data_IF_879198561041
#
_entry.id   IF_879198561041
#
_cell.length_a   1.000
_cell.length_b   1.000
_cell.length_c   1.000
_cell.angle_alpha   90.00
_cell.angle_beta   90.00
_cell.angle_gamma   90.00
#
_symmetry.space_group_name_H-M   'P 1'
#
loop_
_entity.id
_entity.type
_entity.pdbx_description
1 polymer ?
#
# COMPACT_ATOMS: atom_id res chain seq x y z
N UNK A 1 -5.60 -16.76 8.63
CA UNK A 1 -5.18 -15.13 8.71
C UNK A 1 -3.94 -14.57 8.35
N UNK A 2 -3.95 -14.57 6.87
CA UNK A 2 -2.27 -13.74 6.72
C UNK A 2 -2.17 -12.82 7.00
N UNK A 3 -1.43 -12.33 7.98
CA UNK A 3 -0.88 -11.10 8.21
C UNK A 3 0.71 -10.68 7.81
N UNK A 4 0.70 -10.32 6.35
CA UNK A 4 1.55 -9.67 5.78
C UNK A 4 2.12 -8.53 5.85
N UNK A 5 3.31 -8.27 6.30
CA UNK A 5 3.81 -6.31 7.00
C UNK A 5 4.19 -6.27 5.17
N UNK A 6 4.22 -6.68 4.51
CA UNK A 6 4.30 -6.30 3.17
C UNK A 6 3.12 -5.30 2.56
N UNK A 7 1.90 -5.58 3.65
CA UNK A 7 0.61 -4.44 3.81
C UNK A 7 0.71 -3.34 4.25
N UNK A 8 1.76 -2.66 4.57
CA UNK A 8 1.77 -1.47 5.30
C UNK A 8 1.72 -0.52 4.30
N UNK A 9 1.29 0.41 4.52
CA UNK A 9 1.07 1.68 3.39
C UNK A 9 1.13 3.08 4.43
N UNK A 10 1.15 3.87 3.09
CA UNK A 10 0.59 5.56 3.19
C UNK A 10 -0.32 5.95 2.70
N UNK A 11 -1.70 6.27 3.61
CA UNK A 11 -2.52 6.38 2.59
C UNK A 11 -2.27 8.12 1.38
N UNK A 12 -2.65 7.79 0.38
CA UNK A 12 -2.86 8.73 -0.39
C UNK A 12 -0.84 8.92 -1.04
N UNK A 13 -0.21 7.57 -0.74
CA UNK A 13 0.80 7.49 -1.08
C UNK A 13 0.57 6.36 -2.77
N UNK A 14 0.04 7.31 -3.74
CA UNK A 14 -0.20 5.85 -4.88
C UNK A 14 0.94 5.51 -5.45
N UNK A 15 2.05 5.75 -5.31
CA UNK A 15 3.83 6.01 -6.09
C UNK A 15 4.47 4.95 -5.68
N UNK A 16 4.08 4.74 -3.54
CA UNK A 16 4.87 4.31 -2.69
C UNK A 16 6.48 4.55 -2.61
N UNK A 17 6.61 6.14 -2.88
CA UNK A 17 7.88 6.42 -2.31
C UNK A 17 7.88 7.00 -1.04
N UNK A 18 6.99 6.87 -0.28
CA UNK A 18 7.27 7.26 1.01
C UNK A 18 6.50 8.86 0.86
N UNK A 19 6.19 9.10 0.28
CA UNK A 19 6.08 10.60 0.20
C UNK A 19 4.60 10.96 -0.37
N UNK A 20 3.67 11.69 0.46
CA UNK A 20 2.60 12.47 -0.25
C UNK A 20 2.39 13.18 -0.97
N UNK A 21 2.55 13.27 -2.09
CA UNK A 21 2.44 14.69 -3.36
C UNK A 21 1.76 14.55 -4.60
N UNK A 22 1.99 15.31 -5.44
CA UNK A 22 1.59 15.75 -6.70
C UNK A 22 1.58 14.15 -7.67
N UNK A 23 3.04 13.89 -7.28
CA UNK A 23 3.39 12.58 -8.43
C UNK A 23 2.49 11.23 -7.69
N UNK A 24 2.03 11.17 -6.60
CA UNK A 24 0.60 10.36 -6.47
C UNK A 24 -0.80 10.82 -7.10
N UNK A 25 -1.08 11.61 -7.11
CA UNK A 25 -1.97 12.27 -8.38
C UNK A 25 -2.06 11.90 -9.42
N UNK A 26 -1.02 12.42 -9.92
CA UNK A 26 -0.58 12.04 -11.35
C UNK A 26 -0.49 10.68 -11.78
N UNK A 27 0.43 9.60 -11.04
CA UNK A 27 -0.03 7.83 -10.85
C UNK A 27 -1.31 7.39 -11.09
N UNK A 28 -2.14 8.04 -9.63
CA UNK A 28 -3.38 7.59 -9.55
C UNK A 28 -4.07 7.70 -10.99
N UNK A 29 -4.23 8.80 -11.40
CA UNK A 29 -4.85 9.29 -13.08
C UNK A 29 -4.38 8.55 -14.09
N UNK A 30 -2.94 8.33 -14.19
CA UNK A 30 -2.30 7.64 -15.20
C UNK A 30 -2.98 6.07 -14.98
N UNK A 31 -3.34 5.74 -14.13
CA UNK A 31 -3.72 4.33 -13.56
C UNK A 31 -4.97 4.49 -14.12
N UNK A 32 -5.60 4.80 -14.04
CA UNK A 32 -7.45 5.49 -13.84
C UNK A 32 -7.63 4.97 -15.35
N UNK A 33 -6.88 6.48 -15.91
CA UNK A 33 -7.33 6.73 -17.52
C UNK A 33 -6.64 6.16 -18.61
N UNK A 34 -5.20 5.94 -18.13
CA UNK A 34 -3.88 5.87 -19.16
C UNK A 34 -3.24 4.42 -19.03
N UNK A 35 -3.85 3.34 -18.64
CA UNK A 35 -3.06 1.85 -18.04
C UNK A 35 -1.68 1.96 -17.35
N UNK A 36 -1.67 3.02 -16.63
CA UNK A 36 -0.80 3.54 -15.49
C UNK A 36 -0.65 2.07 -14.27
N UNK A 37 0.63 1.66 -14.02
CA UNK A 37 0.36 0.66 -12.63
C UNK A 37 -0.44 1.17 -11.48
N UNK A 38 -1.11 0.22 -10.57
CA UNK A 38 -2.06 -0.27 -9.66
C UNK A 38 -0.95 0.32 -8.32
N UNK A 39 -1.49 0.98 -7.81
CA UNK A 39 -1.16 1.26 -5.74
C UNK A 39 -0.97 -0.16 -5.57
N UNK A 40 0.13 -0.61 -4.66
CA UNK A 40 0.18 -2.18 -4.00
C UNK A 40 0.39 -2.08 -2.79
N UNK A 41 -0.79 -1.43 -1.40
CA UNK A 41 -1.53 -2.50 -1.58
C UNK A 41 -2.17 -1.07 -2.06
N UNK A 42 -4.14 -1.60 -2.51
CA UNK A 42 -5.13 -1.04 -3.08
C UNK A 42 -5.65 0.47 -2.23
N UNK A 43 -5.54 0.18 -0.95
CA UNK A 43 -5.58 0.77 0.31
C UNK A 43 -4.70 2.11 0.29
N UNK A 44 -3.69 2.08 -0.35
CA UNK A 44 -3.05 3.53 -0.64
C UNK A 44 -3.14 4.39 -1.51
N UNK A 45 -4.34 3.67 -2.93
CA UNK A 45 -4.65 4.48 -3.53
C UNK A 45 -6.27 4.96 -3.17
N UNK A 46 -6.74 4.14 -2.41
CA UNK A 46 -8.07 4.75 -2.02
C UNK A 46 -7.56 6.03 -0.60
N UNK A 47 -7.56 6.89 -1.08
CA UNK A 47 -7.00 8.78 -0.57
C UNK A 47 -7.85 9.04 0.31
N UNK A 48 -9.19 8.54 -0.30
CA UNK A 48 -10.19 9.25 0.59
C UNK A 48 -10.82 8.12 1.79
N UNK A 49 -10.49 7.02 1.71
CA UNK A 49 -10.86 6.18 2.81
C UNK A 49 -12.83 5.70 2.80
N UNK A 50 -12.54 5.47 1.32
CA UNK A 50 -14.18 5.13 1.22
C UNK A 50 -14.61 4.13 0.74
N UNK A 51 -13.68 2.80 0.41
CA UNK A 51 -13.02 2.17 -0.04
C UNK A 51 -13.07 1.89 -1.34
N UNK A 52 -13.84 2.52 -2.23
CA UNK A 52 -13.50 2.85 -3.58
C UNK A 52 -12.60 3.65 -4.10
N UNK A 53 -11.59 2.84 -5.43
CA UNK A 53 -10.29 3.66 -5.75
C UNK A 53 -11.37 3.93 -6.96
N UNK A 54 -11.65 5.16 -6.97
CA UNK A 54 -11.75 6.43 -8.23
C UNK A 54 -11.25 7.80 -8.70
N UNK A 55 -11.74 8.68 -9.08
CA UNK A 55 -11.77 9.83 -9.63
C UNK A 55 -11.52 11.11 -8.35
N UNK A 56 -12.39 10.47 -7.44
CA UNK A 56 -12.94 10.89 -6.24
C UNK A 56 -11.37 10.85 -5.19
N UNK A 57 -10.79 10.25 -4.76
CA UNK A 57 -9.69 9.93 -4.51
C UNK A 57 -8.42 11.28 -4.86
N UNK A 58 -7.92 11.14 -6.38
CA UNK A 58 -7.48 12.30 -7.15
C UNK A 58 -7.80 13.60 -6.73
N UNK A 59 -9.12 13.87 -6.32
CA UNK A 59 -9.75 15.24 -5.82
C UNK A 59 -9.58 15.40 -4.85
N UNK A 60 -9.61 14.34 -3.64
CA UNK A 60 -9.36 14.55 -2.69
C UNK A 60 -8.13 14.59 -2.46
N UNK A 61 -6.90 14.20 -2.81
CA UNK A 61 -5.54 14.52 -3.14
C UNK A 61 -5.30 15.66 -3.07
N UNK A 62 -5.35 16.24 -4.68
CA UNK A 62 -5.38 17.76 -5.05
C UNK A 62 -6.01 18.65 -4.11
N UNK A 63 -7.20 18.56 -3.09
CA UNK A 63 -8.08 19.39 -1.44
C UNK A 63 -6.44 19.19 -0.87
N UNK A 64 -6.07 18.35 -0.33
CA UNK A 64 -5.56 18.32 0.38
C UNK A 64 -4.44 18.76 0.27
N UNK A 65 -3.62 18.73 -0.76
CA UNK A 65 -2.00 19.27 -0.95
C UNK A 65 -2.04 20.68 -1.39
N UNK A 66 -3.48 21.37 -1.84
CA UNK A 66 -3.36 22.69 -1.92
C UNK A 66 -4.26 23.84 -1.43
N UNK A 67 -5.33 23.19 -1.22
CA UNK A 67 -6.54 23.73 0.32
C UNK A 67 -5.76 23.51 1.62
N UNK A 68 -4.77 22.73 1.92
CA UNK A 68 -4.65 22.39 3.08
C UNK A 68 -6.13 21.75 4.38
N UNK A 69 -7.10 20.79 3.20
CA UNK A 69 -8.28 20.48 3.83
C UNK A 69 -8.12 19.43 4.80
N UNK A 70 -9.09 18.22 4.39
CA UNK A 70 -8.87 17.08 6.00
C UNK A 70 -7.33 16.55 5.14
N UNK A 71 -6.88 15.60 6.56
CA UNK A 71 -5.67 15.28 6.30
C UNK A 71 -6.10 13.49 5.68
N UNK A 72 -5.73 12.79 4.61
CA UNK A 72 -5.97 11.15 4.34
C UNK A 72 -6.40 10.26 6.44
N UNK A 73 -7.26 9.91 5.95
CA UNK A 73 -7.43 8.32 6.52
C UNK A 73 -6.16 7.61 7.17
N UNK A 74 -5.92 7.12 8.28
CA UNK A 74 -4.90 6.57 8.95
C UNK A 74 -4.96 5.50 8.23
N UNK A 75 -3.74 4.87 7.57
CA UNK A 75 -2.60 5.00 8.14
C UNK A 75 -2.28 6.49 7.00
N UNK A 76 -0.96 7.70 7.81
CA UNK A 76 -1.23 8.94 6.84
C UNK A 76 0.21 9.01 7.67
N UNK A 77 0.73 9.87 7.03
CA UNK A 77 2.51 10.68 7.58
C UNK A 77 3.55 9.36 7.69
N UNK A 78 2.90 7.99 8.22
CA UNK A 78 3.96 6.70 8.37
C UNK A 78 3.19 5.58 7.63
N UNK A 79 4.00 4.85 7.99
CA UNK A 79 3.43 3.11 7.05
C UNK A 79 2.49 3.16 8.08
N UNK A 80 1.62 1.98 8.05
CA UNK A 80 0.82 1.45 8.79
C UNK A 80 0.14 0.27 8.32
N UNK A 81 -0.71 -0.24 9.14
CA UNK A 81 -1.82 -1.48 8.43
C UNK A 81 -2.88 -0.29 8.39
N UNK A 82 -3.99 -0.84 8.07
CA UNK A 82 -5.50 -0.66 7.30
C UNK A 82 -6.12 -0.55 8.48
N UNK A 83 -6.84 0.59 9.42
CA UNK A 83 -7.58 0.43 10.43
C UNK A 83 -8.50 -0.38 10.23
N UNK A 84 -8.83 -0.30 9.26
CA UNK A 84 -10.35 -1.12 8.89
C UNK A 84 -10.32 -2.55 8.63
N UNK A 85 -8.80 -2.82 8.67
CA UNK A 85 -8.48 -4.54 8.32
C UNK A 85 -8.24 -4.74 10.18
N UNK A 86 -9.18 -5.46 11.00
CA UNK A 86 -8.80 -5.75 12.25
C UNK A 86 -8.26 -7.23 12.30
N UNK A 87 -7.47 -7.25 11.31
CA UNK A 87 -6.56 -8.62 11.49
C UNK A 87 -4.87 -8.32 11.90
N UNK A 88 -4.79 -9.00 13.22
CA UNK A 88 -3.23 -8.19 13.83
C UNK A 88 -2.28 -9.29 13.60
N UNK A 89 -1.29 -8.49 13.73
CA UNK A 89 0.52 -8.06 13.26
C UNK A 89 0.86 -9.82 13.81
N UNK A 90 1.80 -10.08 13.12
CA UNK A 90 2.84 -10.90 14.08
C UNK A 90 2.94 -12.55 13.54
N UNK A 91 4.02 -12.97 12.93
CA UNK A 91 4.00 -14.65 13.13
C UNK A 91 4.17 -15.03 14.40
N UNK A 92 3.15 -15.93 14.53
CA UNK A 92 3.36 -16.77 15.65
C UNK A 92 4.58 -17.36 15.56
N UNK A 93 5.79 -17.56 16.33
CA UNK A 93 6.87 -18.34 16.73
C UNK A 93 7.08 -19.52 16.22
N UNK A 94 5.53 -20.22 16.01
CA UNK A 94 5.66 -21.53 15.65
C UNK A 94 5.33 -21.52 14.16
N UNK A 95 5.27 -20.49 13.39
CA UNK A 95 5.19 -20.16 11.67
C UNK A 95 6.55 -19.98 11.64
N UNK A 96 7.21 -19.56 11.49
CA UNK A 96 8.88 -19.49 11.33
C UNK A 96 9.58 -20.00 10.39
N UNK A 97 9.43 -21.47 10.80
CA UNK A 97 10.20 -22.79 10.01
C UNK A 97 9.66 -22.71 8.80
N UNK A 98 8.14 -22.83 8.54
CA UNK A 98 7.47 -22.68 6.91
C UNK A 98 8.05 -21.66 6.14
N UNK A 99 7.84 -20.13 6.41
CA UNK A 99 8.24 -19.34 6.04
C UNK A 99 9.76 -19.29 5.58
N UNK A 100 10.57 -19.53 6.65
CA UNK A 100 12.25 -19.89 6.52
C UNK A 100 12.76 -20.66 5.46
N UNK A 101 11.85 -22.20 5.59
CA UNK A 101 12.05 -23.34 4.53
C UNK A 101 11.65 -22.45 3.25
N UNK A 102 10.51 -22.27 2.90
CA UNK A 102 10.18 -21.54 1.48
C UNK A 102 11.48 -20.72 1.11
N UNK A 103 12.08 -19.59 1.98
CA UNK A 103 12.90 -18.93 1.61
C UNK A 103 14.45 -19.39 1.26
N UNK A 104 14.59 -20.35 1.67
CA UNK A 104 15.91 -21.81 1.95
C UNK A 104 15.52 -22.54 0.64
N UNK A 105 14.17 -22.77 -0.10
CA UNK A 105 14.04 -23.55 -0.69
C UNK A 105 14.47 -22.93 -2.27
N UNK A 106 14.11 -21.35 -2.00
CA UNK A 106 13.79 -20.41 -2.95
C UNK A 106 15.41 -19.90 -3.38
N UNK A 107 16.19 -20.00 -1.86
CA UNK A 107 17.30 -19.47 -2.55
C UNK A 107 18.33 -20.95 -2.72
N UNK A 108 18.19 -22.02 -2.69
CA UNK A 108 18.81 -23.22 -3.18
C UNK A 108 18.56 -23.67 -4.32
N UNK A 109 16.90 -23.12 -4.72
CA UNK A 109 16.78 -23.16 -6.63
C UNK A 109 17.82 -22.07 -7.32
N UNK A 110 18.15 -20.97 -6.22
CA UNK A 110 19.05 -20.10 -7.35
C UNK A 110 20.22 -19.82 -7.03
N UNK A 111 20.74 -20.86 -6.10
CA UNK A 111 22.08 -21.51 -6.46
C UNK A 111 22.54 -22.84 -7.31
N UNK A 112 21.24 -23.71 -7.59
CA UNK A 112 21.39 -24.55 -8.76
C UNK A 112 21.23 -24.22 -9.55
N UNK A 113 20.62 -22.99 -9.81
CA UNK A 113 20.84 -22.13 -11.28
C UNK A 113 19.46 -22.51 -12.30
N UNK A 114 18.47 -22.88 -11.60
CA UNK A 114 16.83 -23.36 -11.81
C UNK A 114 15.80 -22.40 -11.84
#
# INVERSE_FOLDING_TARGET
MEFSPWLWFIRADFNRDLAVDIADVIANLSHQFNGGEASIPEEAADANGDGVVDISDAIFGLAYLFNDEVAPPAPFEAPGPDPANNQGNIFVLEELPQALAGFNLMMQLLELGL
#
